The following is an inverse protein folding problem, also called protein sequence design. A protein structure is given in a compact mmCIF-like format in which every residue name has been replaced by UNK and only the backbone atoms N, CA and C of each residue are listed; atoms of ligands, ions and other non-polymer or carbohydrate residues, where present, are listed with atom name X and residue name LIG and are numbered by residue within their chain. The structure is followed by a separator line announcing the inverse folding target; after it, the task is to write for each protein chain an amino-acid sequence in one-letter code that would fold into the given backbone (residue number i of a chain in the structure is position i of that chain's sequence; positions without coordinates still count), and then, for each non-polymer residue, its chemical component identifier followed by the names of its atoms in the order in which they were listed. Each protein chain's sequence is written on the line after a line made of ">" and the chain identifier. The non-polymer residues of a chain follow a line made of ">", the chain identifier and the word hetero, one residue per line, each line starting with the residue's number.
data_IF_933046544932
#
_entry.id   IF_933046544932
#
_cell.length_a   1.000
_cell.length_b   1.000
_cell.length_c   1.000
_cell.angle_alpha   90.00
_cell.angle_beta   90.00
_cell.angle_gamma   90.00
#
_symmetry.space_group_name_H-M   'P 1'
#
loop_
_entity.id
_entity.type
_entity.pdbx_description
1 polymer ?
#
# COMPACT_ATOMS: atom_id res chain seq x y z
N UNK A 1 -22.34 33.33 -7.63
CA UNK A 1 -22.23 32.15 -8.01
C UNK A 1 -21.18 31.57 -7.84
N UNK A 2 -21.13 30.69 -6.52
CA UNK A 2 -19.94 30.44 -5.93
C UNK A 2 -18.95 29.31 -6.74
N UNK A 3 -17.83 29.39 -7.63
CA UNK A 3 -17.01 28.52 -8.14
C UNK A 3 -17.03 27.63 -6.79
N UNK A 4 -17.46 26.19 -6.89
CA UNK A 4 -17.53 25.02 -5.85
C UNK A 4 -15.78 24.18 -6.33
N UNK A 5 -15.06 24.79 -5.45
CA UNK A 5 -14.26 24.14 -5.79
C UNK A 5 -13.47 22.57 -5.87
N UNK A 6 -13.65 22.21 -7.32
CA UNK A 6 -13.00 20.57 -7.40
C UNK A 6 -12.16 19.99 -6.69
N UNK A 7 -13.25 18.73 -6.30
CA UNK A 7 -12.96 18.11 -4.80
C UNK A 7 -11.86 16.97 -5.32
N UNK A 8 -10.85 16.83 -4.76
CA UNK A 8 -9.89 15.70 -5.47
C UNK A 8 -10.93 14.62 -4.41
N UNK A 9 -10.34 13.19 -5.39
CA UNK A 9 -10.75 11.89 -5.20
C UNK A 9 -9.94 11.03 -4.44
N UNK A 10 -10.33 10.02 -3.29
CA UNK A 10 -9.46 9.41 -3.21
C UNK A 10 -9.39 7.74 -3.23
N UNK A 11 -8.62 7.18 -3.69
CA UNK A 11 -8.76 5.70 -3.59
C UNK A 11 -7.87 4.95 -3.23
N UNK A 12 -8.58 4.30 -2.02
CA UNK A 12 -7.80 3.17 -1.42
C UNK A 12 -7.49 1.96 -2.09
N UNK A 13 -6.17 1.62 -2.80
CA UNK A 13 -6.10 -0.11 -2.87
C UNK A 13 -4.87 -0.54 -2.43
N UNK A 14 -4.86 -2.01 -1.96
CA UNK A 14 -3.59 -3.12 -1.85
C UNK A 14 -3.68 -3.97 -2.70
N UNK A 15 -2.39 -4.06 -2.85
CA UNK A 15 -1.84 -4.58 -4.48
C UNK A 15 -0.37 -4.89 -4.01
N UNK A 16 -0.15 -6.37 -4.65
CA UNK A 16 0.79 -7.17 -4.36
C UNK A 16 1.84 -6.29 -5.12
N UNK A 17 3.09 -6.42 -4.46
CA UNK A 17 4.25 -5.85 -4.82
C UNK A 17 5.15 -6.57 -6.00
N UNK A 18 5.12 -5.71 -6.88
CA UNK A 18 5.36 -6.23 -8.36
C UNK A 18 4.36 -6.89 -9.25
N UNK A 19 3.40 -6.90 -8.56
CA UNK A 19 2.22 -7.58 -9.38
C UNK A 19 0.52 -6.60 -9.43
N UNK A 20 0.68 -5.57 -9.63
CA UNK A 20 0.27 -4.58 -9.72
C UNK A 20 -0.28 -4.65 -11.51
N UNK A 21 -1.13 -4.84 -11.78
CA UNK A 21 -1.96 -4.80 -12.97
C UNK A 21 -3.28 -4.63 -13.59
N UNK A 22 -3.72 -3.84 -15.02
CA UNK A 22 -4.86 -3.31 -15.03
C UNK A 22 -6.14 -4.41 -14.83
N UNK A 23 -6.18 -5.23 -14.56
CA UNK A 23 -6.75 -6.20 -13.96
C UNK A 23 -7.87 -6.05 -12.24
N UNK A 24 -9.04 -6.32 -12.07
CA UNK A 24 -9.70 -6.09 -10.89
C UNK A 24 -8.39 -6.51 -9.92
N UNK A 25 -8.11 -5.85 -8.58
CA UNK A 25 -9.34 -4.88 -7.90
C UNK A 25 -8.59 -3.20 -9.20
N UNK A 26 -7.52 -3.18 -9.07
CA UNK A 26 -6.68 -2.06 -9.61
C UNK A 26 -7.34 -1.46 -11.52
N UNK A 27 -7.75 -2.16 -12.12
CA UNK A 27 -8.38 -1.41 -13.36
C UNK A 27 -9.67 -0.83 -13.13
N UNK A 28 -10.63 -1.56 -12.78
CA UNK A 28 -12.14 -1.37 -12.28
C UNK A 28 -11.99 0.18 -11.23
N UNK A 29 -10.93 0.01 -10.76
CA UNK A 29 -10.66 1.38 -9.37
C UNK A 29 -10.41 2.55 -10.13
N UNK A 30 -9.63 2.26 -10.52
CA UNK A 30 -8.77 3.52 -11.28
C UNK A 30 -9.75 4.26 -13.02
N UNK A 31 -9.86 3.17 -13.47
CA UNK A 31 -10.89 3.33 -14.93
C UNK A 31 -12.10 3.98 -14.71
N UNK A 32 -12.72 3.63 -13.57
CA UNK A 32 -14.49 4.03 -12.93
C UNK A 32 -13.86 5.82 -12.93
N UNK A 33 -12.88 6.29 -12.73
CA UNK A 33 -12.05 7.86 -11.96
C UNK A 33 -11.50 8.57 -13.48
N UNK A 34 -11.31 7.59 -14.45
CA UNK A 34 -10.29 8.33 -15.64
C UNK A 34 -9.44 8.26 -15.69
N UNK A 35 -8.61 7.68 -14.64
CA UNK A 35 -6.95 7.70 -14.23
C UNK A 35 -6.94 6.46 -15.10
N UNK A 36 -5.33 6.79 -16.19
CA UNK A 36 -4.36 5.29 -16.67
C UNK A 36 -4.24 4.21 -15.89
N UNK A 37 -4.58 3.19 -15.45
CA UNK A 37 -4.18 2.64 -14.84
C UNK A 37 -2.56 1.62 -15.35
N UNK A 38 -2.50 1.65 -16.62
CA UNK A 38 -1.27 1.24 -16.85
C UNK A 38 -0.04 1.68 -16.54
N UNK A 39 0.06 3.01 -16.26
CA UNK A 39 1.22 3.86 -15.95
C UNK A 39 1.29 4.16 -13.98
N UNK A 40 0.08 3.93 -13.53
CA UNK A 40 0.32 2.97 -12.24
C UNK A 40 0.63 2.31 -12.03
N UNK A 41 0.30 0.56 -12.68
CA UNK A 41 1.07 -0.58 -12.29
C UNK A 41 2.23 -0.75 -12.94
N UNK A 42 2.87 0.43 -13.76
CA UNK A 42 4.57 0.34 -14.20
C UNK A 42 5.23 0.75 -12.72
N UNK A 43 4.80 2.27 -12.87
CA UNK A 43 5.18 2.99 -11.44
C UNK A 43 5.35 1.94 -10.20
N UNK A 44 4.72 1.48 -10.21
CA UNK A 44 4.10 0.97 -8.93
C UNK A 44 4.80 -0.44 -8.72
N UNK A 45 4.62 -1.00 -9.91
CA UNK A 45 5.67 -2.67 -9.73
C UNK A 45 7.55 -1.92 -9.62
N UNK A 46 7.67 -0.90 -10.39
CA UNK A 46 9.15 -0.51 -9.92
C UNK A 46 9.52 0.02 -9.05
N UNK A 47 8.73 0.47 -8.27
CA UNK A 47 8.87 1.10 -6.76
C UNK A 47 8.95 0.15 -5.88
N UNK A 48 8.30 -1.11 -6.00
CA UNK A 48 8.04 -2.09 -5.12
C UNK A 48 8.54 -3.32 -5.47
N UNK A 49 9.51 -3.48 -6.26
CA UNK A 49 10.52 -4.11 -6.76
C UNK A 49 11.81 -4.42 -5.82
N UNK A 50 12.02 -3.96 -4.91
CA UNK A 50 12.72 -3.84 -3.70
C UNK A 50 11.90 -5.03 -2.45
N UNK A 51 10.81 -4.90 -3.07
CA UNK A 51 9.94 -6.08 -1.85
C UNK A 51 9.72 -7.48 -2.17
N UNK A 52 9.00 -7.94 -1.27
CA UNK A 52 9.55 -9.40 -1.62
C UNK A 52 8.01 -9.38 -2.81
N UNK A 53 7.97 -10.41 -3.79
CA UNK A 53 7.30 -10.63 -4.82
C UNK A 53 5.39 -10.76 -3.47
N UNK A 54 4.00 -10.24 -3.96
CA UNK A 54 2.74 -10.49 -3.74
C UNK A 54 3.10 -9.88 -1.95
N UNK A 55 3.96 -9.42 -1.61
CA UNK A 55 3.45 -8.37 -0.54
C UNK A 55 2.45 -7.39 -0.50
N UNK A 56 1.51 -7.53 0.15
CA UNK A 56 0.45 -6.28 0.13
C UNK A 56 0.98 -5.32 0.61
N UNK A 57 0.95 -4.34 -0.16
CA UNK A 57 1.26 -2.72 -0.21
C UNK A 57 0.19 -2.11 -0.24
N UNK A 58 -0.53 -0.91 0.30
CA UNK A 58 -1.31 -0.08 0.52
C UNK A 58 -0.74 1.07 -0.27
N UNK A 59 -1.68 1.69 -1.83
CA UNK A 59 -1.48 2.80 -2.04
C UNK A 59 -3.11 3.75 -1.85
N UNK A 60 -2.45 4.47 -1.48
CA UNK A 60 -3.17 5.87 -1.72
C UNK A 60 -3.57 6.34 -3.10
N UNK A 61 -4.42 7.05 -3.87
CA UNK A 61 -4.51 7.45 -4.88
C UNK A 61 -5.18 8.80 -4.55
N UNK A 62 -4.76 9.90 -4.94
CA UNK A 62 -5.03 10.85 -5.22
C UNK A 62 -6.06 11.51 -6.81
N UNK A 63 -7.17 11.38 -7.20
CA UNK A 63 -7.47 12.12 -8.73
C UNK A 63 -8.07 13.74 -8.48
N UNK A 64 -7.19 14.16 -8.71
CA UNK A 64 -7.75 15.58 -9.24
C UNK A 64 -8.60 15.72 -10.07
N UNK A 65 -9.87 17.09 -10.23
CA UNK A 65 -10.35 17.49 -11.49
C UNK A 65 -9.82 16.93 -12.62
N UNK A 66 -9.01 17.20 -13.35
CA UNK A 66 -8.54 17.45 -14.37
C UNK A 66 -7.76 15.84 -14.80
N UNK A 67 -8.49 15.21 -13.99
CA UNK A 67 -8.23 13.68 -14.38
C UNK A 67 -6.92 13.58 -14.35
N UNK A 68 -5.85 13.77 -13.79
CA UNK A 68 -4.76 13.78 -12.94
C UNK A 68 -4.49 12.90 -11.59
N UNK A 69 -3.24 12.23 -11.95
CA UNK A 69 -3.46 11.40 -10.51
C UNK A 69 -2.03 11.38 -9.68
N UNK A 70 -2.36 11.63 -8.67
CA UNK A 70 -0.48 11.30 -7.67
C UNK A 70 -1.33 10.20 -7.05
N UNK A 71 0.01 9.35 -6.37
CA UNK A 71 -0.57 8.51 -5.32
C UNK A 71 0.80 8.50 -4.32
N UNK A 72 0.78 7.64 -3.20
CA UNK A 72 1.63 7.17 -2.16
C UNK A 72 1.55 6.19 -2.23
N UNK A 73 2.49 5.42 -1.93
CA UNK A 73 2.71 3.96 -1.18
C UNK A 73 3.14 3.95 0.03
N UNK A 74 2.22 2.66 0.51
CA UNK A 74 2.69 2.93 1.80
C UNK A 74 3.58 1.70 2.12
N UNK A 75 4.24 0.78 3.55
CA UNK A 75 4.41 0.22 3.99
C UNK A 75 3.67 -1.09 3.93
N UNK A 76 4.14 -2.04 3.87
CA UNK A 76 3.01 -3.22 4.12
C UNK A 76 2.70 -3.05 5.49
N UNK A 77 1.34 -3.96 5.82
CA UNK A 77 1.05 -3.28 6.91
C UNK A 77 1.85 -4.72 7.99
N UNK A 78 2.02 -3.56 9.30
CA UNK A 78 3.17 -4.46 10.42
C UNK A 78 2.45 -6.16 10.78
N UNK A 79 1.11 -6.15 10.86
CA UNK A 79 0.56 -7.56 11.07
C UNK A 79 0.74 -8.37 9.89
N UNK A 80 0.40 -8.27 9.00
CA UNK A 80 1.59 -9.12 8.12
C UNK A 80 2.81 -9.04 7.82
N UNK A 81 3.56 -8.38 8.03
CA UNK A 81 5.37 -8.75 8.91
C UNK A 81 5.41 -9.64 9.16
N UNK A 82 4.94 -9.38 10.75
CA UNK A 82 5.04 -9.88 11.99
C UNK A 82 4.79 -11.39 11.59
N UNK A 83 2.96 -11.89 10.59
CA UNK A 83 2.69 -12.93 10.62
C UNK A 83 3.98 -13.80 9.42
N UNK A 84 4.08 -13.16 8.92
CA UNK A 84 5.39 -13.48 7.92
C UNK A 84 6.36 -14.01 8.66
N UNK A 85 6.94 -13.09 9.43
CA UNK A 85 8.41 -13.71 10.23
C UNK A 85 8.38 -14.66 11.07
N UNK A 86 7.17 -14.80 11.79
CA UNK A 86 6.55 -15.77 12.64
C UNK A 86 6.20 -17.07 12.13
N UNK A 87 5.83 -17.55 10.51
CA UNK A 87 5.94 -18.23 9.84
C UNK A 87 4.42 -18.48 9.72
N UNK A 88 3.51 -17.69 10.27
CA UNK A 88 1.87 -18.25 10.23
C UNK A 88 1.45 -17.45 9.09
N UNK A 89 -0.59 -17.45 8.66
CA UNK A 89 -0.89 -17.22 7.69
C UNK A 89 -2.04 -16.63 8.45
N UNK A 90 -2.79 -16.83 9.65
CA UNK A 90 -3.86 -16.12 10.65
C UNK A 90 -3.22 -15.99 11.85
N UNK A 91 -3.10 -14.65 12.65
CA UNK A 91 -3.53 -14.07 13.67
C UNK A 91 -4.69 -14.94 14.71
N UNK A 92 -4.19 -14.75 16.16
CA UNK A 92 -5.80 -15.04 16.85
C UNK A 92 -6.40 -14.02 16.77
N UNK A 93 -7.99 -14.76 17.19
CA UNK A 93 -9.24 -13.80 17.64
C UNK A 93 -8.79 -13.25 19.32
N UNK A 94 -8.02 -14.20 19.67
CA UNK A 94 -7.92 -14.10 20.85
C UNK A 94 -6.60 -13.77 21.76
N UNK A 95 -6.35 -12.52 21.25
CA UNK A 95 -5.17 -11.54 21.81
C UNK A 95 -4.86 -12.03 22.75
N UNK A 96 -3.36 -12.40 23.62
CA UNK A 96 -3.60 -11.74 25.08
C UNK A 96 -3.56 -13.72 25.78
N UNK A 97 -4.44 -14.66 25.17
CA UNK A 97 -4.46 -15.37 25.65
C UNK A 97 -3.98 -16.75 25.11
N UNK A 98 -3.93 -17.17 23.47
CA UNK A 98 -3.38 -17.99 22.99
C UNK A 98 -2.26 -17.14 22.32
N UNK A 99 -0.65 -17.98 22.19
CA UNK A 99 0.33 -17.29 21.34
C UNK A 99 -0.05 -18.55 20.12
N UNK A 100 0.30 -17.94 19.03
CA UNK A 100 0.07 -18.36 17.19
C UNK A 100 1.40 -18.44 16.99
N UNK A 101 2.39 -17.58 17.41
CA UNK A 101 3.90 -17.81 16.51
C UNK A 101 4.69 -16.81 17.86
N UNK A 102 6.25 -17.19 17.56
CA UNK A 102 7.06 -16.59 17.93
C UNK A 102 7.97 -15.61 16.65
N UNK A 103 8.56 -14.54 17.14
CA UNK A 103 9.36 -13.46 16.44
C UNK A 103 10.27 -13.53 16.99
N UNK A 104 11.57 -13.86 16.58
CA UNK A 104 12.90 -13.17 16.99
C UNK A 104 13.50 -11.71 17.17
N UNK A 105 13.97 -11.44 18.07
CA UNK A 105 14.43 -10.05 17.79
C UNK A 105 14.98 -9.44 16.55
N UNK A 106 16.03 -10.34 16.25
CA UNK A 106 16.18 -10.28 14.66
C UNK A 106 15.39 -9.56 13.58
N UNK A 107 13.89 -10.16 13.39
CA UNK A 107 13.16 -10.13 12.59
C UNK A 107 12.79 -8.92 12.93
N UNK A 108 12.75 -8.32 13.86
CA UNK A 108 11.46 -7.40 14.89
C UNK A 108 12.39 -6.00 14.17
N UNK A 109 13.81 -6.21 14.17
CA UNK A 109 14.75 -5.18 13.95
C UNK A 109 14.68 -5.06 12.55
N UNK A 110 14.29 -5.90 11.71
CA UNK A 110 14.46 -6.00 10.18
C UNK A 110 12.67 -5.68 9.82
N UNK A 111 11.88 -6.29 10.29
CA UNK A 111 10.39 -5.46 10.40
C UNK A 111 10.45 -3.29 10.64
N UNK A 112 11.53 -3.49 11.64
CA UNK A 112 11.43 -1.86 12.00
C UNK A 112 12.04 -1.14 10.98
N UNK A 113 13.49 -1.91 10.38
CA UNK A 113 13.90 -0.97 9.08
C UNK A 113 12.89 -0.54 7.86
N UNK A 114 12.42 -1.97 7.44
CA UNK A 114 11.50 -1.91 6.17
C UNK A 114 10.44 -0.58 6.52
N UNK A 115 9.94 -0.40 7.66
CA UNK A 115 8.42 0.59 8.17
C UNK A 115 9.39 2.09 8.19
N UNK A 116 10.47 1.88 8.74
CA UNK A 116 11.20 3.43 8.64
C UNK A 116 11.41 3.92 7.14
N UNK A 117 11.86 2.70 6.17
CA UNK A 117 11.48 4.12 4.74
C UNK A 117 10.74 4.59 4.18
N UNK A 118 9.77 4.31 5.18
CA UNK A 118 8.16 4.79 4.30
C UNK A 118 7.89 5.45 5.36
N UNK A 119 8.06 6.32 6.05
CA UNK A 119 7.31 6.91 7.34
C UNK A 119 6.54 8.17 6.15
N UNK A 120 5.78 8.38 6.06
CA UNK A 120 4.61 8.95 6.05
C UNK A 120 5.60 10.73 6.84
N UNK A 121 6.15 11.07 6.31
CA UNK A 121 6.48 12.48 6.95
C UNK A 121 6.52 13.73 5.30
N UNK A 122 5.35 14.13 5.39
CA UNK A 122 5.09 15.01 4.13
C UNK A 122 5.93 15.96 3.81
N UNK A 123 6.73 15.64 2.48
CA UNK A 123 7.48 16.38 1.99
C UNK A 123 6.25 17.32 0.83
N UNK A 124 5.31 18.43 1.26
CA UNK A 124 4.88 19.28 0.27
C UNK A 124 6.28 19.36 -0.95
N UNK A 125 5.87 19.32 -2.13
CA UNK A 125 6.53 19.75 -3.38
C UNK A 125 6.00 21.01 -3.44
N UNK A 126 6.32 22.71 -3.13
CA UNK A 126 6.30 23.70 -3.73
C UNK A 126 5.91 23.61 -4.84
#
# INVERSE_FOLDING_TARGET
>A
MSKQAAKNILVKLIVGAGQASPQPPVGPALGSKGVKAIDFCKDFNARTAHLNPGTPVPAIITVKPDRSFTYEIKSPPTAWLLMKAAGIDKGTPEAGKKTVGTVSLKHIYEIAKIKKTVSSFSHRLS
#
